data_IF_752219514417
#
_entry.id   IF_752219514417
#
_cell.length_a   1.000
_cell.length_b   1.000
_cell.length_c   1.000
_cell.angle_alpha   90.00
_cell.angle_beta   90.00
_cell.angle_gamma   90.00
#
_symmetry.space_group_name_H-M   'P 1'
#
loop_
_entity.id
_entity.type
_entity.pdbx_description
1 polymer ?
#
# COMPACT_ATOMS: atom_id res chain seq x y z
N UNK A 1 10.11 -2.14 -8.05
CA UNK A 1 9.93 -3.71 -7.80
C UNK A 1 11.33 -4.40 -8.53
N UNK A 2 11.73 -4.61 -9.43
CA UNK A 2 12.68 -5.24 -10.00
C UNK A 2 13.83 -5.20 -9.08
N UNK A 3 14.81 -3.23 -8.71
CA UNK A 3 15.45 -2.64 -8.07
C UNK A 3 15.80 -2.78 -6.49
N UNK A 4 14.15 -3.22 -5.87
CA UNK A 4 13.86 -3.62 -4.50
C UNK A 4 14.99 -4.61 -4.16
N UNK A 5 14.47 -6.19 -5.29
CA UNK A 5 15.02 -7.02 -5.02
C UNK A 5 16.94 -7.15 -5.18
N UNK A 6 17.30 -6.39 -6.45
CA UNK A 6 18.59 -6.54 -6.54
C UNK A 6 19.15 -5.84 -5.57
N UNK A 7 18.70 -4.54 -4.88
CA UNK A 7 19.71 -3.69 -3.58
C UNK A 7 19.47 -5.38 -2.45
N UNK A 8 18.21 -5.75 -2.35
CA UNK A 8 18.58 -7.16 -0.95
C UNK A 8 19.34 -7.84 -1.19
N UNK A 9 19.19 -8.21 -2.08
CA UNK A 9 20.26 -9.48 -3.25
C UNK A 9 21.60 -8.77 -2.53
N UNK A 10 22.26 -7.71 -3.99
CA UNK A 10 23.36 -7.07 -3.55
C UNK A 10 23.63 -6.97 -1.85
N UNK A 11 23.05 -6.69 -0.98
CA UNK A 11 23.05 -6.75 0.72
C UNK A 11 23.76 -8.23 0.88
N UNK A 12 22.77 -9.09 0.79
CA UNK A 12 22.73 -10.23 1.32
C UNK A 12 24.18 -10.78 0.56
N UNK A 13 24.27 -10.90 -0.17
CA UNK A 13 26.12 -11.61 -1.34
C UNK A 13 26.87 -10.08 -1.23
N UNK A 14 26.98 -9.01 -0.23
CA UNK A 14 28.26 -8.37 -0.30
C UNK A 14 29.18 -8.46 0.00
N UNK A 15 29.75 -9.97 0.53
CA UNK A 15 30.87 -10.30 0.42
C UNK A 15 31.40 -11.43 -0.65
N UNK A 16 30.32 -11.13 -1.61
CA UNK A 16 30.86 -12.33 -2.60
C UNK A 16 31.55 -11.44 -4.07
N UNK A 17 31.24 -10.14 -4.20
CA UNK A 17 31.49 -9.23 -4.95
C UNK A 17 32.30 -8.16 -4.10
N UNK A 18 33.35 -7.04 -4.98
CA UNK A 18 33.81 -5.87 -4.60
C UNK A 18 32.78 -4.60 -4.63
N UNK A 19 32.96 -3.68 -3.91
CA UNK A 19 31.99 -2.52 -3.65
C UNK A 19 33.07 -1.61 -2.93
N UNK A 20 32.90 -0.38 -3.66
CA UNK A 20 33.62 0.43 -2.75
C UNK A 20 32.90 1.06 -1.73
N UNK A 21 33.31 1.57 -0.37
CA UNK A 21 33.03 1.98 0.76
C UNK A 21 31.56 2.06 0.38
N UNK A 22 31.24 3.87 -0.49
CA UNK A 22 30.35 4.31 -0.72
C UNK A 22 29.20 3.65 -1.62
N UNK A 23 29.72 2.66 -2.20
CA UNK A 23 28.60 1.87 -3.15
C UNK A 23 27.87 0.77 -1.81
N UNK A 24 28.75 0.08 -0.79
CA UNK A 24 28.44 -0.59 0.03
C UNK A 24 27.05 0.21 1.12
N UNK A 25 27.96 0.98 1.89
CA UNK A 25 26.74 2.17 2.19
C UNK A 25 25.84 2.65 1.69
N UNK A 26 25.26 2.58 0.36
CA UNK A 26 24.41 3.07 -0.46
C UNK A 26 23.74 1.82 -0.38
N UNK A 27 24.31 0.45 -0.93
CA UNK A 27 23.81 -0.70 -0.81
C UNK A 27 23.15 -0.92 0.78
N UNK A 28 23.42 -0.80 1.86
CA UNK A 28 22.91 -1.18 3.16
C UNK A 28 21.90 -0.14 3.54
N UNK A 29 21.78 0.94 2.87
CA UNK A 29 20.76 1.90 3.24
C UNK A 29 19.73 1.71 2.91
N UNK A 30 19.70 1.58 0.91
CA UNK A 30 18.96 1.34 0.43
C UNK A 30 18.01 -0.23 0.84
N UNK A 31 19.11 -1.11 1.10
CA UNK A 31 17.92 -2.41 1.72
C UNK A 31 17.48 -2.33 3.01
N UNK A 32 18.34 -1.68 3.79
CA UNK A 32 17.08 -1.13 5.76
C UNK A 32 15.94 -0.24 4.67
N UNK A 33 15.81 0.36 4.18
CA UNK A 33 14.77 1.25 3.90
C UNK A 33 13.61 0.19 3.14
N UNK A 34 14.27 -0.59 2.35
CA UNK A 34 13.39 -1.68 1.63
C UNK A 34 12.82 -3.13 2.95
N UNK A 35 13.60 -3.07 3.83
CA UNK A 35 13.67 -4.30 4.77
C UNK A 35 11.90 -3.58 5.29
N UNK A 36 12.58 -2.24 6.25
CA UNK A 36 11.64 -1.38 6.84
C UNK A 36 10.47 -1.47 6.19
N UNK A 37 10.22 -1.13 5.43
CA UNK A 37 9.39 -0.19 4.85
C UNK A 37 8.15 -0.60 3.34
N UNK A 38 9.14 -1.24 2.44
CA UNK A 38 8.71 -1.64 1.28
C UNK A 38 8.27 -3.00 1.74
N UNK A 39 8.99 -3.96 2.62
CA UNK A 39 8.79 -5.43 1.82
C UNK A 39 7.43 -6.00 2.60
N UNK A 40 6.92 -5.33 3.37
CA UNK A 40 5.60 -6.09 3.73
C UNK A 40 4.67 -5.78 3.09
N UNK A 41 4.64 -4.73 2.61
CA UNK A 41 3.46 -3.80 1.62
C UNK A 41 3.77 -4.73 -0.12
N UNK A 42 4.92 -4.97 0.02
CA UNK A 42 5.14 -5.65 -1.38
C UNK A 42 4.96 -7.13 -1.32
N UNK A 43 5.07 -8.19 -0.23
CA UNK A 43 4.68 -9.57 0.23
C UNK A 43 3.20 -9.58 -0.06
N UNK A 44 2.66 -8.23 0.07
CA UNK A 44 0.86 -8.55 1.11
C UNK A 44 0.14 -8.37 0.03
N UNK A 45 0.70 -7.57 -1.46
CA UNK A 45 0.23 -7.07 -2.41
C UNK A 45 -0.90 -7.91 -2.97
N UNK A 46 -0.62 -8.96 -3.41
CA UNK A 46 -1.48 -9.96 -3.98
C UNK A 46 -3.06 -10.40 -3.35
N UNK A 47 -2.44 -9.87 -1.52
CA UNK A 47 -3.79 -10.68 -1.03
C UNK A 47 -4.78 -9.45 -0.51
N UNK A 48 -5.94 -9.28 -1.53
CA UNK A 48 -7.04 -7.98 -1.58
C UNK A 48 -7.42 -8.10 -0.24
N UNK A 49 -7.86 -9.14 0.21
CA UNK A 49 -7.90 -8.36 2.06
C UNK A 49 -7.48 -7.62 3.16
N UNK A 50 -6.13 -7.77 2.59
CA UNK A 50 -4.80 -7.05 3.12
C UNK A 50 -4.66 -5.96 2.65
N UNK A 51 -4.01 -5.55 1.36
CA UNK A 51 -3.41 -5.00 0.68
C UNK A 51 -4.13 -3.77 0.38
N UNK A 52 -5.53 -3.58 0.65
CA UNK A 52 -6.25 -1.69 0.78
C UNK A 52 -5.37 -1.27 2.32
N UNK A 53 -5.47 -1.71 3.31
CA UNK A 53 -5.29 -1.18 4.84
C UNK A 53 -3.66 -1.18 4.85
N UNK A 54 -3.09 -2.26 3.51
CA UNK A 54 -1.59 -2.17 4.36
C UNK A 54 -1.08 -0.92 3.37
N UNK A 55 -1.57 -1.06 1.76
CA UNK A 55 -0.79 -0.01 1.33
C UNK A 55 -1.01 1.56 1.39
N UNK A 56 -2.30 1.63 1.87
CA UNK A 56 -2.83 3.06 2.34
C UNK A 56 -1.61 3.67 3.67
N UNK A 57 -1.34 2.74 5.05
CA UNK A 57 -1.07 2.61 5.60
C UNK A 57 0.93 3.35 5.45
N UNK A 58 1.07 2.59 4.37
CA UNK A 58 2.45 2.77 3.91
C UNK A 58 2.80 4.10 3.18
N UNK A 59 1.57 4.33 2.34
CA UNK A 59 1.72 5.93 1.74
C UNK A 59 2.08 6.61 2.52
N UNK A 60 0.81 7.13 4.04
CA UNK A 60 0.65 7.68 4.86
C UNK A 60 2.06 7.68 5.98
N UNK A 61 2.84 6.70 6.08
CA UNK A 61 4.06 5.88 6.48
C UNK A 61 5.14 7.18 5.80
N UNK A 62 5.41 6.95 4.36
CA UNK A 62 6.18 7.55 3.84
C UNK A 62 6.09 9.17 3.24
N UNK A 63 4.53 9.44 3.15
CA UNK A 63 4.23 11.06 3.35
C UNK A 63 4.79 11.85 4.68
N UNK A 64 5.11 10.78 6.05
CA UNK A 64 5.40 11.63 7.15
C UNK A 64 6.85 11.39 6.64
N UNK A 65 7.91 10.48 6.45
CA UNK A 65 9.37 10.08 6.57
C UNK A 65 9.78 10.90 5.36
N UNK A 66 8.91 11.46 4.43
CA UNK A 66 9.31 12.72 3.16
C UNK A 66 9.70 13.98 4.12
N UNK A 67 9.92 13.98 4.90
CA UNK A 67 10.51 15.09 6.28
C UNK A 67 11.99 14.88 6.08
N UNK A 68 12.23 13.89 6.50
CA UNK A 68 13.32 13.09 6.48
C UNK A 68 14.12 12.69 5.58
N UNK A 69 13.69 12.11 4.20
CA UNK A 69 14.29 12.19 3.23
C UNK A 69 13.50 11.78 2.04
N UNK A 70 13.20 12.93 1.64
CA UNK A 70 12.21 13.38 0.43
C UNK A 70 12.51 12.68 -1.03
N UNK A 71 14.06 11.82 -1.25
CA UNK A 71 13.92 11.34 -2.54
C UNK A 71 13.69 9.79 -2.35
N UNK A 72 14.20 9.40 -1.12
CA UNK A 72 13.56 7.90 -1.16
C UNK A 72 12.26 7.66 -0.67
N UNK A 73 11.43 8.70 0.02
CA UNK A 73 10.19 8.57 -0.13
C UNK A 73 9.29 8.75 -0.94
N UNK A 74 9.42 9.52 -1.98
CA UNK A 74 9.11 10.05 -3.46
C UNK A 74 9.08 8.80 -4.25
N UNK A 75 10.57 8.10 -4.15
CA UNK A 75 10.29 7.01 -4.88
C UNK A 75 9.67 5.69 -4.65
N UNK A 76 9.47 5.49 -2.89
CA UNK A 76 8.85 4.27 -2.72
C UNK A 76 7.20 4.94 -2.77
N UNK A 77 6.69 6.22 -2.70
CA UNK A 77 5.35 6.41 -3.57
C UNK A 77 5.10 6.15 -4.40
N UNK A 78 5.87 6.75 -5.20
CA UNK A 78 5.84 6.52 -6.51
C UNK A 78 5.76 5.16 -6.97
N UNK A 79 6.63 4.08 -6.65
CA UNK A 79 6.76 2.30 -6.46
C UNK A 79 4.96 1.99 -6.33
N UNK A 80 4.54 2.45 -4.70
CA UNK A 80 3.24 1.86 -4.58
C UNK A 80 1.81 2.37 -5.46
N UNK A 81 2.42 3.67 -5.94
CA UNK A 81 0.94 4.19 -6.29
C UNK A 81 0.47 3.60 -8.15
N UNK A 82 1.93 2.78 -8.33
CA UNK A 82 1.53 1.88 -9.66
C UNK A 82 0.77 0.49 -9.29
N UNK A 83 0.29 0.28 -8.16
CA UNK A 83 -0.06 -0.98 -7.21
C UNK A 83 -1.41 -0.61 -6.87
N UNK A 84 -1.90 0.05 -6.83
CA UNK A 84 -3.36 0.19 -6.32
C UNK A 84 -4.26 -0.34 -6.76
N UNK A 85 -4.27 -1.14 -8.24
CA UNK A 85 -5.54 -1.43 -8.23
C UNK A 85 -6.70 -2.65 -8.03
N UNK A 86 -6.70 -2.75 -6.57
CA UNK A 86 -6.95 -3.37 -5.43
C UNK A 86 -8.16 -2.01 -4.88
N UNK A 87 -7.63 -0.59 -4.85
CA UNK A 87 -8.26 0.15 -4.29
C UNK A 87 -9.76 0.65 -5.16
N UNK A 88 -10.88 -0.36 -5.04
CA UNK A 88 -11.78 -0.14 -6.15
C UNK A 88 -13.30 -0.32 -4.74
N UNK A 89 -14.29 -0.45 -4.95
CA UNK A 89 -15.63 -0.52 -4.04
C UNK A 89 -15.26 -1.57 -3.92
N UNK A 90 -15.31 -2.40 -4.72
CA UNK A 90 -16.02 -4.05 -4.99
C UNK A 90 -14.59 -5.04 -3.83
N UNK A 91 -13.46 -4.34 -4.26
CA UNK A 91 -12.53 -4.93 -3.79
C UNK A 91 -12.20 -4.45 -2.34
N UNK A 92 -12.06 -3.46 -1.68
CA UNK A 92 -11.77 -3.13 -0.70
C UNK A 92 -12.46 -3.09 0.90
N UNK A 93 -13.53 -3.72 0.39
CA UNK A 93 -14.71 -4.37 1.49
C UNK A 93 -14.19 -5.73 1.95
N UNK A 94 -13.47 -6.49 1.32
CA UNK A 94 -12.68 -7.99 1.60
C UNK A 94 -11.88 -7.31 2.60
N UNK A 95 -11.40 -5.55 3.21
CA UNK A 95 -10.69 -5.70 4.16
C UNK A 95 -11.69 -5.91 5.92
N UNK A 96 -12.70 -6.01 5.50
CA UNK A 96 -13.65 -6.41 6.57
C UNK A 96 -13.07 -7.84 6.98
N UNK A 97 -12.45 -8.89 6.31
CA UNK A 97 -11.97 -10.23 6.65
C UNK A 97 -10.33 -10.12 6.83
N UNK A 98 -9.90 -9.19 7.01
CA UNK A 98 -8.48 -8.75 7.39
C UNK A 98 -8.27 -9.10 9.11
N UNK A 99 -7.79 -10.00 9.72
CA UNK A 99 -7.77 -10.42 11.03
C UNK A 99 -6.81 -9.58 11.89
N UNK A 100 -5.92 -9.24 11.31
CA UNK A 100 -4.84 -7.91 11.59
C UNK A 100 -5.20 -6.33 11.50
N UNK A 101 -6.28 -6.09 10.73
CA UNK A 101 -7.41 -4.77 11.18
C UNK A 101 -7.96 -4.79 12.11
N UNK A 102 -7.63 -3.38 12.84
CA UNK A 102 -8.19 -2.93 14.33
C UNK A 102 -9.66 -3.05 14.34
N UNK A 103 -10.13 -3.82 15.53
CA UNK A 103 -11.32 -4.23 15.21
C UNK A 103 -12.42 -3.08 15.55
N UNK A 104 -12.32 -1.67 15.80
CA UNK A 104 -12.91 -0.78 15.43
C UNK A 104 -12.91 -0.43 14.18
N UNK A 105 -11.69 0.03 13.30
CA UNK A 105 -11.81 -0.06 12.25
C UNK A 105 -12.35 -1.05 11.15
N UNK A 106 -12.68 -2.04 11.17
CA UNK A 106 -13.64 -3.32 10.77
C UNK A 106 -14.67 -3.27 10.87
N UNK A 107 -15.13 -2.78 12.35
CA UNK A 107 -16.65 -2.53 12.16
C UNK A 107 -17.31 -1.00 11.92
N UNK A 108 -16.77 -0.17 11.75
CA UNK A 108 -16.61 0.79 11.05
C UNK A 108 -16.66 0.60 9.15
N UNK A 109 -16.05 -0.02 8.76
CA UNK A 109 -16.21 -0.83 8.06
C UNK A 109 -17.37 -1.18 6.91
N UNK A 110 -17.70 -2.01 8.45
CA UNK A 110 -19.22 -2.51 7.96
C UNK A 110 -20.53 -1.97 7.85
N UNK A 111 -20.30 -1.41 9.38
CA UNK A 111 -21.21 0.20 9.31
C UNK A 111 -21.29 0.93 8.17
N UNK A 112 -20.33 1.49 7.74
CA UNK A 112 -19.88 2.17 6.20
C UNK A 112 -20.89 1.48 5.54
N UNK A 113 -20.53 -0.15 5.30
CA UNK A 113 -21.43 -0.83 4.17
C UNK A 113 -22.99 -1.12 4.29
N UNK A 114 -23.55 -0.96 5.54
CA UNK A 114 -24.58 -1.19 6.02
C UNK A 114 -25.37 0.00 6.19
N UNK A 115 -24.69 1.09 6.19
CA UNK A 115 -25.34 2.42 5.46
C UNK A 115 -26.13 2.71 4.28
N UNK A 116 -25.12 2.05 3.19
CA UNK A 116 -25.19 1.68 1.89
C UNK A 116 -26.41 1.07 1.64
N UNK A 117 -27.94 1.33 1.00
CA UNK A 117 -28.70 0.07 0.66
C UNK A 117 -28.00 -0.33 -0.68
N UNK A 118 -28.30 -1.77 -0.46
CA UNK A 118 -27.87 -2.36 -2.21
C UNK A 118 -28.60 -2.05 -3.32
N UNK A 119 -27.85 -1.69 -4.02
CA UNK A 119 -28.29 -1.77 -5.53
C UNK A 119 -29.12 -3.32 -5.73
N UNK A 120 -30.24 -2.55 -6.79
CA UNK A 120 -30.89 -3.94 -6.95
C UNK A 120 -29.93 -4.14 -8.81
N UNK A 121 -29.14 -3.45 -8.94
CA UNK A 121 -28.67 -3.90 -10.29
C UNK A 121 -27.21 -3.12 -9.69
N UNK A 122 -26.55 -3.77 -10.70
CA UNK A 122 -25.12 -3.62 -10.99
C UNK A 122 -24.74 -3.36 -12.33
N UNK A 123 -24.08 -1.91 -12.80
CA UNK A 123 -24.19 -2.05 -14.68
C UNK A 123 -22.61 -2.85 -14.69
N UNK A 124 -22.32 -3.52 -15.97
CA UNK A 124 -21.11 -4.05 -16.10
C UNK A 124 -20.40 -3.02 -16.73
N UNK A 125 -18.74 -3.24 -16.11
CA UNK A 125 -17.84 -2.16 -16.19
C UNK A 125 -16.31 -2.21 -15.70
N UNK A 126 -15.78 -1.56 -16.14
CA UNK A 126 -14.64 -1.50 -15.47
C UNK A 126 -14.49 -0.54 -13.85
N UNK A 127 -13.64 -1.43 -12.87
CA UNK A 127 -13.82 -1.00 -11.71
C UNK A 127 -13.17 0.87 -11.59
N UNK A 128 -13.82 1.49 -10.63
CA UNK A 128 -12.90 2.55 -10.98
C UNK A 128 -12.18 2.65 -9.58
N UNK A 129 -11.16 2.92 -10.10
CA UNK A 129 -10.20 3.66 -9.16
C UNK A 129 -9.82 5.10 -8.95
N UNK A 130 -9.40 5.34 -7.33
CA UNK A 130 -9.54 6.66 -6.89
C UNK A 130 -8.04 7.02 -8.04
N UNK A 131 -7.73 8.18 -8.14
CA UNK A 131 -7.04 9.47 -8.77
C UNK A 131 -6.25 9.92 -7.67
N UNK A 132 -5.42 8.97 -7.08
CA UNK A 132 -4.19 9.19 -6.10
C UNK A 132 -2.56 9.44 -6.61
N UNK A 133 -2.71 11.13 -6.64
CA UNK A 133 -0.94 11.48 -7.10
C UNK A 133 -0.38 11.82 -5.79
N UNK A 134 1.41 11.49 -6.43
CA UNK A 134 2.45 11.53 -5.71
C UNK A 134 2.20 12.36 -4.34
N UNK A 135 1.54 13.69 -4.33
CA UNK A 135 1.34 14.71 -3.77
C UNK A 135 0.12 14.83 -2.77
N UNK A 136 -0.48 13.97 -3.12
CA UNK A 136 -2.01 13.93 -2.67
C UNK A 136 -2.01 13.20 -1.31
N UNK A 137 -2.50 14.00 0.23
CA UNK A 137 -2.68 13.38 1.61
C UNK A 137 -3.17 12.05 1.76
N UNK A 138 -2.79 11.12 1.92
CA UNK A 138 -3.21 9.97 2.16
C UNK A 138 -3.77 9.82 4.31
N UNK A 139 -4.70 9.97 4.27
CA UNK A 139 -5.68 10.10 5.36
C UNK A 139 -5.82 8.44 5.52
N UNK A 140 -4.89 7.86 6.12
CA UNK A 140 -5.06 6.50 6.83
C UNK A 140 -5.48 6.52 8.47
N UNK A 141 -6.58 6.12 8.81
CA UNK A 141 -7.22 5.02 8.27
C UNK A 141 -8.47 4.71 7.82
N UNK A 142 -9.49 6.90 7.62
CA UNK A 142 -10.13 7.15 7.61
C UNK A 142 -10.58 6.82 5.76
N UNK A 143 -9.41 7.12 4.94
CA UNK A 143 -9.62 6.95 3.69
C UNK A 143 -9.95 5.73 3.31
N UNK A 144 -9.38 4.10 4.00
CA UNK A 144 -9.86 3.17 3.94
C UNK A 144 -11.48 3.24 4.18
N UNK A 145 -12.22 3.55 5.11
CA UNK A 145 -13.41 3.83 5.04
C UNK A 145 -14.40 4.87 4.06
N UNK A 146 -13.80 5.37 3.54
CA UNK A 146 -14.51 6.53 2.00
C UNK A 146 -14.36 5.67 1.02
N UNK A 147 -13.63 4.62 0.89
CA UNK A 147 -13.96 3.67 -0.62
C UNK A 147 -14.40 2.70 -0.25
N UNK A 148 -15.53 2.73 0.74
CA UNK A 148 -16.82 1.67 0.80
C UNK A 148 -17.51 2.29 -0.03
N UNK A 149 -18.51 1.63 -1.24
CA UNK A 149 -19.45 2.66 -1.84
C UNK A 149 -20.63 1.29 -2.06
N UNK A 150 -21.85 1.88 -2.92
CA UNK A 150 -22.63 0.99 -3.77
C UNK A 150 -22.33 -0.64 -4.18
N UNK A 151 -21.08 -0.17 -4.87
CA UNK A 151 -19.99 -1.49 -5.51
C UNK A 151 -19.86 -2.22 -4.61
N UNK A 152 -19.49 -1.86 -3.32
CA UNK A 152 -19.07 -2.87 -2.26
C UNK A 152 -19.73 -4.11 -2.13
N UNK A 153 -21.25 -4.12 -2.56
CA UNK A 153 -22.12 -5.24 -2.45
C UNK A 153 -22.34 -6.01 -3.44
N UNK A 154 -21.53 -6.00 -4.42
CA UNK A 154 -21.17 -6.94 -5.54
C UNK A 154 -20.60 -8.31 -5.17
#
# INVERSE_FOLDING_TARGET
MAFSIYFLKMQLLSEQFEMSDAEAKNVKTMAISIALFHSSAFLQSRLATISPAVDLKYLSMMSLYRKENEIAAASAIKSILNHLWYLSEELVVFSVFDRELAESLRKALVEKLLSIPRPKRFLPGKPKFPKTGPNDLVEYPDQLIRFIGPNSWL
#
